data_IF_477728605580
#
_entry.id   IF_477728605580
#
_cell.length_a   1.000
_cell.length_b   1.000
_cell.length_c   1.000
_cell.angle_alpha   90.00
_cell.angle_beta   90.00
_cell.angle_gamma   90.00
#
_symmetry.space_group_name_H-M   'P 1'
#
loop_
_entity.id
_entity.type
_entity.pdbx_description
1 polymer ?
#
# COMPACT_ATOMS: atom_id res chain seq x y z
N UNK A 1 -10.77 0.92 -18.35
CA UNK A 1 -11.69 0.28 -17.45
C UNK A 1 -11.03 -0.05 -15.97
N UNK A 2 -11.37 0.10 -15.01
CA UNK A 2 -11.36 0.26 -14.06
C UNK A 2 -11.20 -1.42 -13.23
N UNK A 3 -10.13 -1.53 -12.47
CA UNK A 3 -9.68 -2.96 -11.64
C UNK A 3 -10.25 -2.70 -10.40
N UNK A 4 -10.63 -3.96 -9.75
CA UNK A 4 -10.37 -3.82 -8.37
C UNK A 4 -9.59 -5.15 -7.67
N UNK A 5 -9.13 -4.97 -6.62
CA UNK A 5 -8.36 -5.94 -5.60
C UNK A 5 -8.98 -5.80 -4.30
N UNK A 6 -8.91 -6.89 -3.46
CA UNK A 6 -9.32 -7.10 -2.47
C UNK A 6 -8.29 -7.93 -1.29
N UNK A 7 -7.83 -7.13 -0.29
CA UNK A 7 -6.93 -8.48 0.38
C UNK A 7 -7.54 -8.08 1.92
N UNK A 8 -7.61 -9.39 2.75
CA UNK A 8 -7.93 -9.54 4.31
C UNK A 8 -6.50 -10.34 4.48
N UNK A 9 -6.32 -9.75 6.26
CA UNK A 9 -5.36 -10.49 6.98
C UNK A 9 -5.86 -9.90 8.11
N UNK A 10 -5.59 -10.90 9.30
CA UNK A 10 -5.66 -11.36 10.50
C UNK A 10 -3.99 -11.17 11.17
N UNK A 11 -4.10 -9.78 12.19
CA UNK A 11 -2.84 -9.93 12.68
C UNK A 11 -3.57 -9.50 14.22
N UNK A 12 -2.59 -10.69 14.95
CA UNK A 12 -2.04 -11.18 16.43
C UNK A 12 -2.01 -10.29 17.08
N UNK A 13 -2.46 -8.84 16.97
CA UNK A 13 -1.96 -7.54 18.21
C UNK A 13 -3.30 -6.70 18.22
N UNK A 14 -2.76 -5.74 19.07
CA UNK A 14 -3.60 -4.52 19.57
C UNK A 14 -4.05 -3.73 18.45
N UNK A 15 -4.89 -2.96 18.11
CA UNK A 15 -5.60 -2.52 17.36
C UNK A 15 -4.35 -1.16 17.49
N UNK A 16 -3.84 -0.59 18.11
CA UNK A 16 -2.98 0.59 18.83
C UNK A 16 -1.80 -0.05 18.21
N UNK A 17 -1.28 -0.90 18.36
CA UNK A 17 0.39 -1.33 17.67
C UNK A 17 0.00 -1.53 16.08
N UNK A 18 -1.12 -2.03 15.39
CA UNK A 18 -1.11 -2.27 14.38
C UNK A 18 -1.31 -0.99 13.44
N UNK A 19 -2.45 -0.07 14.36
CA UNK A 19 -1.83 1.31 13.64
C UNK A 19 -1.35 2.37 13.56
N UNK A 20 0.02 2.32 14.73
CA UNK A 20 0.79 2.77 14.96
C UNK A 20 1.77 2.55 14.10
N UNK A 21 1.80 1.14 13.80
CA UNK A 21 3.29 0.79 12.85
C UNK A 21 2.40 0.97 10.86
N UNK A 22 1.38 0.92 10.53
CA UNK A 22 0.95 1.17 9.48
C UNK A 22 0.34 2.71 9.18
N UNK A 23 0.19 3.49 9.72
CA UNK A 23 -0.24 5.02 10.02
C UNK A 23 1.30 5.52 10.02
N UNK A 24 2.58 4.82 10.09
CA UNK A 24 3.50 5.80 9.88
C UNK A 24 4.32 5.51 8.34
N UNK A 25 4.54 6.38 8.18
CA UNK A 25 5.05 6.69 6.47
C UNK A 25 6.21 6.03 6.08
N UNK A 26 7.19 6.09 7.63
CA UNK A 26 8.44 5.47 7.39
C UNK A 26 8.48 3.68 7.14
N UNK A 27 7.34 3.30 7.71
CA UNK A 27 7.40 1.87 7.52
C UNK A 27 7.32 0.88 6.13
N UNK A 28 6.80 2.14 5.38
CA UNK A 28 6.40 1.95 4.15
C UNK A 28 7.74 0.84 3.11
N UNK A 29 8.12 1.44 3.43
CA UNK A 29 9.95 0.73 2.87
C UNK A 29 9.79 -0.88 3.58
N UNK A 30 9.67 -1.02 4.30
CA UNK A 30 9.65 -2.42 5.17
C UNK A 30 8.72 -3.07 4.32
N UNK A 31 6.97 -2.14 4.12
CA UNK A 31 6.34 -3.20 3.33
C UNK A 31 6.16 -3.54 2.03
N UNK A 32 7.23 -3.20 1.63
CA UNK A 32 8.08 -3.03 0.25
C UNK A 32 9.00 -4.03 -0.43
N UNK A 33 8.89 -4.92 -1.07
CA UNK A 33 9.78 -6.07 -1.41
C UNK A 33 11.22 -4.93 -1.52
N UNK A 34 12.46 -5.76 -1.21
CA UNK A 34 14.02 -5.29 -1.86
C UNK A 34 14.00 -5.45 -3.32
N UNK A 35 13.36 -5.74 -4.00
CA UNK A 35 13.93 -6.15 -4.99
C UNK A 35 12.96 -5.10 -6.24
N UNK A 36 11.79 -4.54 -5.59
CA UNK A 36 11.13 -2.93 -5.99
C UNK A 36 12.02 -1.65 -5.58
N UNK A 37 13.46 -2.06 -5.11
CA UNK A 37 14.59 -1.14 -4.77
C UNK A 37 13.75 0.65 -4.40
N UNK A 38 12.98 0.50 -3.64
CA UNK A 38 12.09 1.46 -3.04
C UNK A 38 13.08 2.44 -2.66
N UNK A 39 13.07 3.76 -2.68
CA UNK A 39 13.52 4.93 -2.67
C UNK A 39 12.89 6.37 -2.54
N UNK A 40 12.56 6.64 -0.98
CA UNK A 40 11.55 7.52 -0.50
C UNK A 40 12.90 9.00 -0.98
N UNK A 41 12.31 10.26 -1.85
CA UNK A 41 12.63 11.03 -1.79
C UNK A 41 12.31 12.37 -1.08
N UNK A 42 11.03 11.56 -0.78
CA UNK A 42 10.14 13.70 -0.11
C UNK A 42 10.84 13.81 1.41
N UNK A 43 10.76 14.41 1.78
CA UNK A 43 11.31 14.71 3.49
C UNK A 43 10.27 14.71 4.14
N UNK A 44 10.05 13.64 5.31
CA UNK A 44 8.95 13.05 6.34
C UNK A 44 9.34 13.79 7.16
N UNK A 45 8.72 15.22 7.45
CA UNK A 45 8.37 16.25 8.59
C UNK A 45 8.12 15.81 9.79
N UNK A 46 7.27 14.78 9.15
CA UNK A 46 6.43 14.15 10.75
C UNK A 46 6.02 12.53 9.82
N UNK A 47 6.25 11.65 11.05
CA UNK A 47 6.35 10.23 10.11
C UNK A 47 4.74 9.67 10.26
N UNK A 48 3.92 10.21 11.34
CA UNK A 48 2.72 10.01 11.26
C UNK A 48 1.89 10.48 10.18
N UNK A 49 0.85 9.63 9.70
CA UNK A 49 -0.09 10.11 8.28
C UNK A 49 -1.01 10.99 9.02
N UNK A 50 -1.32 12.06 7.87
CA UNK A 50 -2.35 13.49 8.26
C UNK A 50 -2.90 13.21 6.84
N UNK A 51 -4.10 14.41 6.73
CA UNK A 51 -4.60 14.35 5.44
C UNK A 51 -3.71 15.31 5.11
N UNK A 52 -3.70 15.02 3.51
CA UNK A 52 -2.60 16.16 2.65
C UNK A 52 -1.28 15.79 2.39
N UNK A 53 -0.98 15.10 3.29
CA UNK A 53 0.39 14.65 3.56
C UNK A 53 1.11 13.91 1.95
N UNK A 54 1.80 14.27 1.29
CA UNK A 54 2.60 13.97 0.20
C UNK A 54 3.69 13.14 0.42
N UNK A 55 3.79 11.70 -0.13
CA UNK A 55 5.03 11.05 -0.10
C UNK A 55 5.49 10.52 -1.40
N UNK A 56 6.69 11.06 -1.64
CA UNK A 56 7.60 10.78 -3.07
C UNK A 56 8.43 9.99 -2.94
N UNK A 57 8.30 8.66 -4.45
CA UNK A 57 9.99 7.64 -4.06
C UNK A 57 9.82 7.38 -5.25
N UNK A 58 11.07 6.06 -5.58
CA UNK A 58 11.09 5.89 -6.95
C UNK A 58 11.29 4.27 -6.57
N UNK A 59 9.94 3.50 -7.16
CA UNK A 59 10.22 1.77 -7.17
C UNK A 59 10.03 1.36 -8.37
N UNK A 60 10.98 0.58 -8.43
CA UNK A 60 10.79 -0.51 -9.73
C UNK A 60 9.74 -1.69 -9.33
N UNK A 61 8.65 -1.67 -9.82
CA UNK A 61 7.83 -2.37 -9.60
C UNK A 61 7.92 -3.88 -10.97
N UNK A 62 8.46 -3.43 -12.34
CA UNK A 62 8.35 -4.13 -12.71
C UNK A 62 10.02 -4.11 -14.01
N UNK A 63 10.95 -4.96 -14.17
CA UNK A 63 11.95 -5.26 -15.14
C UNK A 63 12.84 -4.39 -14.19
N UNK A 64 12.96 -4.45 -13.25
CA UNK A 64 13.93 -3.77 -12.34
C UNK A 64 13.99 -1.76 -13.06
N UNK A 65 12.73 -1.47 -13.71
CA UNK A 65 12.55 0.02 -14.34
C UNK A 65 12.14 0.73 -12.70
N UNK A 66 12.97 1.91 -12.57
CA UNK A 66 12.85 2.68 -11.48
C UNK A 66 11.56 3.63 -12.58
N UNK A 67 10.43 3.40 -11.52
CA UNK A 67 9.20 4.88 -11.75
C UNK A 67 9.39 5.77 -10.47
N UNK A 68 8.97 6.80 -10.87
CA UNK A 68 8.29 8.02 -10.17
C UNK A 68 7.03 7.91 -9.19
N UNK A 69 6.69 7.91 -8.04
CA UNK A 69 5.75 7.93 -7.72
C UNK A 69 5.35 8.85 -6.19
N UNK A 70 4.32 9.40 -6.65
CA UNK A 70 3.61 10.20 -5.80
C UNK A 70 2.72 9.93 -5.07
N UNK A 71 2.70 9.52 -3.90
CA UNK A 71 1.30 9.54 -2.73
C UNK A 71 0.79 10.79 -2.16
N UNK A 72 -0.36 10.50 -2.11
CA UNK A 72 -1.36 12.10 -0.81
C UNK A 72 -2.49 10.79 -0.56
N UNK A 73 -2.17 11.03 0.64
CA UNK A 73 -3.10 10.96 1.97
C UNK A 73 -4.24 12.10 2.24
N UNK A 74 -5.40 11.40 1.48
CA UNK A 74 -6.94 12.28 1.52
C UNK A 74 -7.20 12.39 2.74
N UNK A 75 -7.43 11.01 3.43
CA UNK A 75 -8.10 10.36 4.59
C UNK A 75 -7.91 10.27 5.90
N UNK A 76 -7.66 10.29 7.06
CA UNK A 76 -7.36 9.24 7.94
C UNK A 76 -8.58 9.76 9.05
N UNK A 77 -9.17 8.23 9.44
CA UNK A 77 -9.70 8.19 10.57
C UNK A 77 -8.92 7.50 11.57
N UNK A 78 -8.89 8.29 12.48
CA UNK A 78 -7.78 7.50 13.62
C UNK A 78 -8.42 5.82 13.88
N UNK A 79 -7.31 5.33 14.20
CA UNK A 79 -7.74 3.46 14.45
C UNK A 79 -8.45 2.79 13.46
N UNK A 80 -8.84 3.92 12.28
CA UNK A 80 -10.39 2.66 11.59
C UNK A 80 -10.25 2.44 10.32
N UNK A 81 -9.60 3.64 9.25
CA UNK A 81 -9.12 3.83 8.03
C UNK A 81 -8.09 4.91 7.48
N UNK A 82 -7.15 5.16 6.58
CA UNK A 82 -6.86 5.89 6.15
C UNK A 82 -6.94 5.58 4.39
N UNK A 83 -6.58 6.73 3.71
CA UNK A 83 -6.84 6.11 1.92
C UNK A 83 -5.86 7.30 1.55
N UNK A 84 -5.17 6.15 0.24
CA UNK A 84 -4.28 7.21 -0.46
C UNK A 84 -4.40 7.31 -1.92
N UNK A 85 -3.81 7.87 -2.10
CA UNK A 85 -4.51 7.76 -3.82
C UNK A 85 -2.83 8.41 -4.72
N UNK A 86 -2.66 7.93 -5.37
CA UNK A 86 -1.61 8.51 -6.62
C UNK A 86 -1.59 9.81 -7.56
N UNK A 87 -0.81 11.02 -6.75
CA UNK A 87 -1.14 11.84 -7.32
C UNK A 87 -0.03 11.95 -8.68
N UNK A 88 0.86 11.39 -9.12
CA UNK A 88 1.83 10.94 -9.90
C UNK A 88 2.35 9.52 -10.39
N UNK A 89 2.85 8.77 -10.99
CA UNK A 89 2.63 7.57 -11.37
C UNK A 89 2.38 6.75 -12.60
N UNK A 90 2.64 5.66 -12.27
CA UNK A 90 2.46 4.61 -13.90
C UNK A 90 0.98 4.25 -14.04
N UNK A 91 -0.02 4.57 -12.99
CA UNK A 91 -1.32 4.53 -13.14
C UNK A 91 -1.98 5.71 -13.54
N UNK A 92 -2.97 5.93 -14.44
CA UNK A 92 -3.71 6.77 -14.96
C UNK A 92 -4.96 6.76 -13.43
N UNK A 93 -5.54 5.75 -12.75
CA UNK A 93 -6.20 5.92 -11.10
C UNK A 93 -5.60 5.01 -10.28
N UNK A 94 -5.38 5.25 -9.17
CA UNK A 94 -4.97 4.44 -8.02
C UNK A 94 -5.67 5.34 -6.44
N UNK A 95 -6.25 4.56 -6.06
CA UNK A 95 -6.92 4.91 -4.77
C UNK A 95 -6.96 3.36 -3.66
N UNK A 96 -6.15 3.52 -2.34
CA UNK A 96 -5.69 2.34 -1.77
C UNK A 96 -6.85 3.05 -0.49
N UNK A 97 -7.57 1.96 0.03
CA UNK A 97 -7.98 1.94 1.47
C UNK A 97 -7.73 1.05 2.12
N UNK A 98 -7.34 1.69 3.15
CA UNK A 98 -6.49 0.50 3.94
C UNK A 98 -7.39 0.40 5.68
N UNK A 99 -8.73 -0.37 5.50
CA UNK A 99 -9.40 -0.58 6.94
C UNK A 99 -8.86 -1.41 8.11
N UNK A 100 -8.71 -0.77 9.32
CA UNK A 100 -8.62 -1.61 10.56
C UNK A 100 -9.39 -2.16 11.57
N UNK A 101 -10.14 -3.44 11.95
CA UNK A 101 -11.72 -3.94 12.35
C UNK A 101 -11.04 -4.69 13.47
N UNK A 102 -11.08 -3.72 15.07
CA UNK A 102 -10.59 -4.94 16.24
C UNK A 102 -11.68 -6.04 16.24
N UNK A 103 -11.39 -6.71 16.10
CA UNK A 103 -11.88 -8.57 16.24
C UNK A 103 -11.01 -9.28 17.90
N UNK A 104 -11.87 -10.04 17.80
CA UNK A 104 -11.62 -11.72 18.59
C UNK A 104 -9.94 -11.98 18.77
N UNK A 105 -9.25 -11.24 19.61
CA UNK A 105 -7.63 -11.36 19.80
C UNK A 105 -7.15 -10.86 18.62
N UNK A 106 -7.42 -9.96 17.94
CA UNK A 106 -6.64 -9.07 17.05
C UNK A 106 -7.08 -7.89 16.52
N UNK A 107 -6.91 -8.15 15.00
CA UNK A 107 -7.02 -7.16 13.96
C UNK A 107 -7.13 -7.29 12.67
N UNK A 108 -8.58 -7.23 11.91
CA UNK A 108 -8.93 -7.85 10.85
C UNK A 108 -8.43 -6.61 9.67
N UNK A 109 -7.18 -6.46 9.09
CA UNK A 109 -6.92 -5.34 8.38
C UNK A 109 -7.60 -5.96 6.81
N UNK A 110 -8.20 -4.65 5.85
CA UNK A 110 -8.62 -4.91 5.44
C UNK A 110 -8.11 -3.86 4.06
N UNK A 111 -7.35 -4.10 2.47
CA UNK A 111 -6.83 -3.28 2.03
C UNK A 111 -7.29 -3.57 0.66
N UNK A 112 -8.62 -2.45 0.27
CA UNK A 112 -9.25 -1.95 -1.13
C UNK A 112 -8.68 -1.44 -2.16
N UNK A 113 -8.24 -2.11 -2.86
CA UNK A 113 -7.45 -1.38 -4.51
C UNK A 113 -8.11 -0.68 -5.55
N UNK A 114 -8.71 0.11 -6.10
CA UNK A 114 -9.12 0.13 -6.92
C UNK A 114 -8.13 1.46 -7.99
N UNK A 115 -7.96 0.59 -9.69
CA UNK A 115 -6.62 1.08 -10.42
C UNK A 115 -7.54 1.16 -11.62
N UNK A 116 -6.44 2.18 -12.41
CA UNK A 116 -6.88 2.01 -14.06
C UNK A 116 -5.56 2.39 -14.78
N UNK A 117 -5.38 1.40 -15.48
CA UNK A 117 -3.89 1.64 -16.11
C UNK A 117 -3.90 2.47 -17.23
N UNK A 118 -2.74 3.30 -17.65
CA UNK A 118 -2.83 4.36 -18.98
C UNK A 118 -2.88 3.17 -20.15
N UNK A 119 -3.05 4.21 -21.25
CA UNK A 119 -2.82 3.73 -22.68
C UNK A 119 -4.81 2.56 -22.98
N UNK A 120 -5.13 2.82 -21.92
CA UNK A 120 -7.17 2.49 -22.65
C UNK A 120 -6.70 0.85 -22.76
N UNK A 121 -6.85 0.38 -23.90
CA UNK A 121 -7.38 -1.19 -24.57
C UNK A 121 -5.93 -1.67 -24.08
N UNK A 122 -4.74 -1.21 -24.95
CA UNK A 122 -3.59 -1.76 -25.05
C UNK A 122 -3.33 -1.80 -23.56
N UNK A 123 -3.27 -1.14 -23.08
CA UNK A 123 -2.94 -0.97 -20.71
C UNK A 123 -3.25 -2.36 -20.54
N UNK A 124 -5.13 -2.51 -20.80
CA UNK A 124 -5.48 -3.92 -20.35
C UNK A 124 -4.93 -4.89 -21.10
N UNK A 125 -4.14 -5.26 -22.42
CA UNK A 125 -3.65 -6.18 -22.76
C UNK A 125 -2.66 -6.68 -21.74
N UNK A 126 -1.93 -6.15 -20.96
CA UNK A 126 -0.76 -5.96 -20.00
C UNK A 126 -1.20 -6.32 -18.69
N UNK A 127 -2.86 -5.95 -18.13
CA UNK A 127 -3.20 -5.64 -17.30
C UNK A 127 -3.19 -7.38 -16.37
N UNK A 128 -3.49 -8.57 -17.04
CA UNK A 128 -3.47 -9.57 -16.10
C UNK A 128 -1.99 -10.44 -15.80
N UNK A 129 -1.48 -10.23 -16.80
CA UNK A 129 -0.08 -11.38 -17.16
C UNK A 129 0.93 -10.50 -16.17
N UNK A 130 1.08 -9.16 -16.03
CA UNK A 130 1.80 -8.44 -15.56
C UNK A 130 1.59 -7.74 -14.01
N UNK A 131 0.39 -6.37 -14.12
CA UNK A 131 -0.06 -5.95 -13.36
C UNK A 131 -0.54 -6.76 -12.04
N UNK A 132 -1.69 -6.69 -12.30
CA UNK A 132 -2.20 -8.02 -11.33
C UNK A 132 -1.06 -8.67 -10.55
N UNK A 133 -0.82 -9.85 -11.43
CA UNK A 133 0.38 -10.48 -10.84
C UNK A 133 1.32 -9.71 -9.49
N UNK A 134 1.77 -8.75 -10.34
CA UNK A 134 2.83 -7.53 -9.38
C UNK A 134 2.43 -7.34 -8.24
N UNK A 135 1.09 -6.84 -8.42
CA UNK A 135 0.31 -6.07 -7.15
C UNK A 135 -0.04 -7.46 -6.20
N UNK A 136 -0.36 -8.46 -6.23
CA UNK A 136 -0.85 -10.49 -5.71
C UNK A 136 0.59 -10.07 -4.67
N UNK A 137 1.48 -10.67 -5.56
CA UNK A 137 2.93 -10.45 -5.31
C UNK A 137 3.16 -9.77 -4.42
N UNK A 138 2.88 -8.40 -4.17
CA UNK A 138 3.22 -7.48 -3.75
C UNK A 138 2.47 -7.77 -2.20
N UNK A 139 1.15 -8.00 -2.42
CA UNK A 139 0.45 -8.21 -0.72
C UNK A 139 0.41 -9.21 -0.38
N UNK A 140 0.88 -10.28 -0.74
CA UNK A 140 1.58 -11.68 -0.53
C UNK A 140 2.37 -10.97 0.67
N UNK A 141 3.83 -10.63 -0.32
CA UNK A 141 4.80 -10.41 0.61
C UNK A 141 4.32 -9.36 1.46
N UNK A 142 3.52 -8.66 1.75
CA UNK A 142 3.20 -7.98 3.28
C UNK A 142 2.75 -8.49 3.97
N UNK A 143 1.79 -9.62 3.74
CA UNK A 143 1.14 -10.38 4.74
C UNK A 143 2.23 -11.32 5.52
N UNK A 144 3.33 -11.98 4.86
CA UNK A 144 4.38 -12.20 5.18
C UNK A 144 5.03 -11.71 6.33
N UNK A 145 5.01 -10.06 5.83
CA UNK A 145 6.10 -9.63 6.96
C UNK A 145 5.21 -9.14 7.76
N UNK A 146 3.74 -8.79 8.28
CA UNK A 146 2.93 -8.71 9.27
C UNK A 146 3.17 -10.31 9.93
N UNK A 147 2.85 -11.20 9.24
CA UNK A 147 3.00 -12.39 9.79
C UNK A 147 4.29 -12.31 11.31
N UNK A 148 5.36 -11.88 10.47
CA UNK A 148 6.52 -12.13 11.04
C UNK A 148 6.96 -11.04 11.86
N UNK A 149 6.17 -9.61 11.71
CA UNK A 149 6.19 -8.34 12.55
C UNK A 149 5.35 -8.55 14.18
N UNK A 150 4.29 -8.91 13.90
CA UNK A 150 3.45 -9.43 14.93
C UNK A 150 2.98 -10.71 15.93
N UNK A 151 4.04 -11.70 14.90
CA UNK A 151 3.80 -13.21 15.50
C UNK A 151 3.97 -13.06 17.09
N UNK A 152 3.46 -13.07 18.13
CA UNK A 152 3.69 -13.30 19.39
C UNK A 152 4.47 -14.76 19.71
N UNK A 153 5.73 -14.25 20.17
CA UNK A 153 6.43 -15.64 20.34
C UNK A 153 5.81 -16.31 21.81
#
# INVERSE_FOLDING_TARGET
>A
MIHQLRFEQFIPATLDEVWDFFSNAKNLSVLTPKEMNMKVVSELNQSQLFEGMQIAYFVSPLFKIPVYWETEIIKVEQKHQFIDIQRRGPFKIWHHTHTFIEIENGVKMVDEIRYQLPLGAIGNLFHKPLVRQNLLDLFAYRKEVCESLFQKN
#
